data_IF_001652175401
#
_entry.id   IF_001652175401
#
_cell.length_a   1.000
_cell.length_b   1.000
_cell.length_c   1.000
_cell.angle_alpha   90.00
_cell.angle_beta   90.00
_cell.angle_gamma   90.00
#
_symmetry.space_group_name_H-M   'P 1'
#
loop_
_entity.id
_entity.type
_entity.pdbx_description
1 polymer ?
#
# COMPACT_ATOMS: atom_id res chain seq x y z
N UNK A 1 -18.95 19.15 -39.31
CA UNK A 1 -19.30 20.11 -37.93
C UNK A 1 -18.68 18.53 -36.61
N UNK A 2 -17.43 18.05 -37.11
CA UNK A 2 -17.80 17.21 -35.61
C UNK A 2 -18.02 17.26 -34.47
N UNK A 3 -18.52 16.54 -33.65
CA UNK A 3 -18.64 17.78 -32.51
C UNK A 3 -17.81 16.85 -31.17
N UNK A 4 -17.09 18.23 -30.61
CA UNK A 4 -15.74 17.40 -29.92
C UNK A 4 -16.54 18.18 -28.32
N UNK A 5 -17.50 17.67 -28.27
CA UNK A 5 -18.26 18.55 -26.70
C UNK A 5 -18.38 17.61 -25.50
N UNK A 6 -18.09 16.56 -25.78
CA UNK A 6 -18.25 15.42 -24.47
C UNK A 6 -17.27 14.45 -24.43
N UNK A 7 -15.93 15.02 -23.87
CA UNK A 7 -15.21 14.74 -23.27
C UNK A 7 -16.05 13.54 -21.86
N UNK A 8 -16.01 12.49 -22.04
CA UNK A 8 -16.55 11.50 -21.43
C UNK A 8 -15.79 11.80 -19.54
N UNK A 9 -16.78 12.15 -18.73
CA UNK A 9 -16.79 12.14 -17.57
C UNK A 9 -15.90 11.27 -17.06
N UNK A 10 -15.03 11.27 -16.14
CA UNK A 10 -14.61 10.56 -15.49
C UNK A 10 -15.63 9.30 -14.49
N UNK A 11 -15.57 7.90 -14.85
CA UNK A 11 -16.60 7.18 -14.10
C UNK A 11 -16.66 7.38 -12.71
N UNK A 12 -17.82 7.75 -12.27
CA UNK A 12 -18.04 7.32 -10.37
C UNK A 12 -16.89 6.59 -9.60
N UNK A 13 -16.86 5.29 -10.65
CA UNK A 13 -16.31 3.80 -9.99
C UNK A 13 -14.78 4.75 -9.40
N UNK A 14 -14.24 5.74 -10.25
CA UNK A 14 -12.41 5.82 -10.30
C UNK A 14 -12.26 6.55 -9.26
N UNK A 15 -13.40 7.81 -9.34
CA UNK A 15 -13.32 8.30 -7.68
C UNK A 15 -13.15 7.68 -6.30
N UNK A 16 -14.18 6.57 -6.82
CA UNK A 16 -14.85 5.50 -5.52
C UNK A 16 -13.31 4.86 -5.30
N UNK A 17 -12.64 4.42 -5.89
CA UNK A 17 -11.37 3.41 -6.18
C UNK A 17 -10.31 4.21 -5.59
N UNK A 18 -10.00 5.08 -6.32
CA UNK A 18 -8.70 5.69 -5.89
C UNK A 18 -9.03 6.59 -4.32
N UNK A 19 -10.33 7.49 -3.92
CA UNK A 19 -10.28 7.66 -2.40
C UNK A 19 -10.43 6.31 -1.45
N UNK A 20 -11.08 5.38 -1.67
CA UNK A 20 -10.16 4.48 -0.95
C UNK A 20 -9.12 3.69 -0.90
N UNK A 21 -8.64 3.97 -2.36
CA UNK A 21 -7.07 3.56 -1.84
C UNK A 21 -5.80 4.75 -1.17
N UNK A 22 -6.37 5.80 -1.49
CA UNK A 22 -5.92 6.66 -0.47
C UNK A 22 -6.41 6.97 0.99
N UNK A 23 -7.06 6.40 1.73
CA UNK A 23 -7.65 5.81 2.74
C UNK A 23 -7.35 4.94 3.16
N UNK A 24 -6.69 3.53 2.66
CA UNK A 24 -6.21 2.37 2.64
C UNK A 24 -4.74 2.60 2.88
N UNK A 25 -3.89 3.10 2.12
CA UNK A 25 -2.59 3.68 2.35
C UNK A 25 -2.23 4.79 3.09
N UNK A 26 -3.03 5.60 3.13
CA UNK A 26 -2.95 7.20 4.17
C UNK A 26 -3.32 6.15 5.60
N UNK A 27 -3.64 5.05 5.65
CA UNK A 27 -3.74 4.39 7.27
C UNK A 27 -2.71 3.59 7.29
N UNK A 28 -1.64 2.65 6.28
CA UNK A 28 -1.07 2.13 6.03
C UNK A 28 0.65 3.01 6.60
N UNK A 29 0.64 4.35 5.28
CA UNK A 29 1.37 5.36 6.33
C UNK A 29 1.40 5.94 7.97
N UNK A 30 0.27 5.87 8.32
CA UNK A 30 -0.01 6.42 9.39
C UNK A 30 0.41 5.52 10.84
N UNK A 31 0.22 3.79 10.27
CA UNK A 31 0.50 2.86 11.12
C UNK A 31 2.46 2.78 11.35
N UNK A 32 2.50 3.19 9.77
CA UNK A 32 4.34 2.80 9.34
C UNK A 32 5.16 4.26 10.61
N UNK A 33 4.64 5.64 10.29
CA UNK A 33 4.82 6.54 11.04
C UNK A 33 4.67 6.51 12.27
N UNK A 34 3.96 5.83 12.86
CA UNK A 34 3.47 5.39 14.11
C UNK A 34 5.03 4.47 15.07
N UNK A 35 5.18 3.40 14.47
CA UNK A 35 6.21 2.73 14.97
C UNK A 35 7.56 2.87 14.59
N UNK A 36 7.70 3.76 13.80
CA UNK A 36 9.49 4.35 13.33
C UNK A 36 9.49 5.32 14.03
N UNK A 37 8.41 6.48 14.71
CA UNK A 37 8.68 7.35 15.69
C UNK A 37 8.91 6.83 17.10
N UNK A 38 8.56 6.19 17.23
CA UNK A 38 8.39 5.11 19.18
C UNK A 38 7.00 5.31 19.06
N UNK A 39 6.11 5.83 18.87
CA UNK A 39 4.60 6.07 19.17
C UNK A 39 4.27 5.65 20.79
N UNK A 40 4.03 5.74 21.37
CA UNK A 40 3.81 5.25 22.60
C UNK A 40 2.94 4.42 22.59
N UNK A 41 1.20 5.21 21.86
CA UNK A 41 -0.26 4.21 21.68
C UNK A 41 0.33 2.99 21.07
N UNK A 42 0.96 3.00 20.08
CA UNK A 42 1.20 2.03 19.19
C UNK A 42 2.31 0.78 20.03
N UNK A 43 3.11 1.14 20.36
CA UNK A 43 3.98 0.24 21.57
C UNK A 43 3.26 -0.51 22.54
N UNK A 44 2.25 0.28 23.16
CA UNK A 44 1.97 -0.18 24.10
C UNK A 44 0.56 -1.43 23.77
N UNK A 45 0.63 -1.33 22.52
CA UNK A 45 -0.77 -2.35 22.04
C UNK A 45 -0.20 -3.34 21.44
N UNK A 46 1.36 -3.50 22.22
CA UNK A 46 1.74 -5.16 21.71
C UNK A 46 1.56 -5.86 22.95
N UNK A 47 2.18 -7.08 22.19
CA UNK A 47 2.93 -7.94 23.50
C UNK A 47 4.15 -7.99 23.50
N UNK A 48 5.14 -8.10 24.74
CA UNK A 48 6.40 -8.67 24.69
C UNK A 48 7.28 -8.37 23.43
N UNK A 49 7.30 -10.07 23.03
CA UNK A 49 7.23 -11.08 22.14
C UNK A 49 7.43 -9.91 20.86
N UNK A 50 6.30 -9.61 20.48
CA UNK A 50 6.03 -8.41 19.53
C UNK A 50 6.60 -7.39 19.43
N UNK A 51 7.02 -7.00 20.84
CA UNK A 51 7.99 -5.85 20.51
C UNK A 51 9.73 -5.98 20.48
N UNK A 52 10.08 -7.44 20.75
CA UNK A 52 10.88 -7.84 20.59
C UNK A 52 11.82 -8.34 19.44
N UNK A 53 10.58 -8.79 18.84
CA UNK A 53 10.38 -9.25 16.74
C UNK A 53 10.75 -7.58 16.51
N UNK A 54 9.81 -6.66 16.44
CA UNK A 54 10.09 -5.54 15.71
C UNK A 54 10.84 -4.58 15.86
N UNK A 55 11.58 -4.67 16.81
CA UNK A 55 12.57 -4.14 17.79
C UNK A 55 14.13 -5.08 16.83
N UNK A 56 14.06 -6.02 16.92
CA UNK A 56 15.15 -7.00 16.36
C UNK A 56 14.79 -6.81 14.70
N UNK A 57 14.37 -6.91 14.24
CA UNK A 57 14.28 -6.74 12.92
C UNK A 57 15.08 -5.51 12.51
N UNK A 58 15.74 -6.25 11.16
CA UNK A 58 17.06 -5.11 10.15
C UNK A 58 16.05 -4.22 10.14
N UNK A 59 16.86 -3.20 10.04
CA UNK A 59 16.17 -1.51 9.33
C UNK A 59 15.56 -1.84 8.16
N UNK A 60 15.96 -2.29 7.13
CA UNK A 60 15.47 -2.30 5.84
C UNK A 60 14.07 -2.71 6.00
N UNK A 61 13.83 -3.41 6.94
CA UNK A 61 12.44 -4.01 6.71
C UNK A 61 10.99 -2.75 6.78
N UNK A 62 11.78 -2.21 7.71
CA UNK A 62 10.88 -0.64 8.17
C UNK A 62 11.12 0.18 6.71
N UNK A 63 11.74 0.53 6.17
CA UNK A 63 11.87 1.07 5.22
C UNK A 63 11.49 0.30 4.25
N UNK A 64 11.68 -0.55 4.00
CA UNK A 64 10.63 -2.00 2.54
C UNK A 64 9.06 -1.18 3.14
N UNK A 65 8.80 -1.62 4.22
CA UNK A 65 6.93 -1.41 4.51
C UNK A 65 6.86 0.39 4.14
N UNK A 66 7.71 0.95 4.40
CA UNK A 66 7.44 2.26 4.70
C UNK A 66 7.49 3.26 2.92
N UNK A 67 8.26 2.18 2.41
CA UNK A 67 8.30 2.57 0.92
C UNK A 67 7.16 2.07 0.33
N UNK A 68 6.77 1.30 1.00
CA UNK A 68 5.38 0.40 0.53
C UNK A 68 4.27 0.85 0.32
N UNK A 69 4.35 2.19 2.04
CA UNK A 69 2.33 1.98 1.61
C UNK A 69 2.84 3.89 1.35
N UNK A 70 3.83 4.22 1.16
CA UNK A 70 4.37 5.61 0.52
C UNK A 70 3.65 5.71 -1.10
N UNK A 71 4.67 4.84 -1.69
CA UNK A 71 4.43 4.90 -3.24
C UNK A 71 3.08 4.26 -3.36
N UNK A 72 1.79 3.23 -2.53
CA UNK A 72 0.57 3.27 -2.60
C UNK A 72 0.00 4.54 -2.31
N UNK A 73 0.10 5.05 -1.48
CA UNK A 73 -0.52 6.65 -1.14
C UNK A 73 -0.01 7.45 -2.22
N UNK A 74 1.03 7.71 -3.07
CA UNK A 74 1.15 8.48 -4.01
C UNK A 74 0.63 7.53 -5.12
N UNK A 75 0.78 6.78 -5.25
CA UNK A 75 -0.26 5.76 -6.46
C UNK A 75 -1.63 6.03 -6.17
N UNK A 76 -2.33 6.35 -5.09
CA UNK A 76 -3.76 6.19 -5.16
C UNK A 76 -4.14 8.00 -5.53
N UNK A 77 -2.87 8.91 -5.10
CA UNK A 77 -3.47 10.39 -5.59
C UNK A 77 -3.38 10.50 -6.81
N UNK A 78 -2.18 10.11 -7.76
CA UNK A 78 -2.05 10.22 -8.55
C UNK A 78 -3.42 9.27 -9.69
N UNK A 79 -4.07 8.88 -8.96
CA UNK A 79 -5.53 8.10 -9.38
C UNK A 79 -6.30 8.62 -9.64
N UNK A 80 -6.45 9.53 -8.31
CA UNK A 80 -7.39 10.86 -8.02
C UNK A 80 -6.97 11.61 -9.26
N UNK A 81 -5.64 12.21 -9.53
CA UNK A 81 -5.53 13.23 -10.21
C UNK A 81 -5.72 12.63 -11.93
N UNK A 82 -5.85 11.48 -11.90
CA UNK A 82 -5.99 10.98 -13.33
C UNK A 82 -4.84 10.77 -14.12
N UNK A 83 -3.63 10.71 -13.66
CA UNK A 83 -2.22 10.19 -13.98
C UNK A 83 -1.96 9.17 -14.39
N UNK A 84 -0.82 8.39 -15.40
CA UNK A 84 -0.60 7.15 -15.50
C UNK A 84 0.54 6.93 -14.75
N UNK A 85 1.20 7.47 -14.00
CA UNK A 85 2.12 7.46 -13.08
C UNK A 85 1.18 6.76 -12.09
N UNK A 86 0.16 6.69 -11.54
CA UNK A 86 -0.48 5.86 -10.49
C UNK A 86 0.08 4.40 -10.85
N UNK A 87 -0.03 4.05 -12.22
CA UNK A 87 0.33 2.31 -12.22
C UNK A 87 1.85 2.17 -11.97
N UNK A 88 2.92 2.45 -11.92
CA UNK A 88 4.51 2.73 -11.51
C UNK A 88 4.47 2.73 -10.22
N UNK A 89 4.03 4.16 -9.76
CA UNK A 89 3.74 4.00 -8.15
C UNK A 89 3.08 2.77 -7.18
N UNK A 90 2.31 2.02 -7.92
CA UNK A 90 1.61 0.96 -7.42
C UNK A 90 2.80 0.11 -7.37
N UNK A 91 3.25 -0.43 -8.72
CA UNK A 91 4.15 -1.24 -9.09
C UNK A 91 5.41 -1.57 -8.03
N UNK A 92 5.94 -0.07 -7.62
CA UNK A 92 7.00 0.28 -7.08
C UNK A 92 6.76 -0.03 -5.50
N UNK A 93 5.41 0.10 -4.98
CA UNK A 93 5.16 -0.27 -3.92
C UNK A 93 4.90 -1.66 -3.54
N UNK A 94 3.80 -2.53 -4.41
CA UNK A 94 4.23 -4.06 -4.32
C UNK A 94 5.39 -4.34 -4.43
N UNK A 95 6.49 -4.08 -4.96
CA UNK A 95 7.75 -4.52 -5.32
C UNK A 95 8.71 -4.67 -3.62
N UNK A 96 8.50 -3.22 -2.78
CA UNK A 96 8.78 -3.03 -1.65
C UNK A 96 8.24 -3.87 -1.07
N UNK A 97 6.68 -4.11 -0.92
CA UNK A 97 5.76 -4.51 -0.36
C UNK A 97 6.11 -6.28 -0.01
N UNK A 98 6.80 -7.14 -1.36
CA UNK A 98 7.09 -8.18 -1.55
C UNK A 98 8.08 -8.65 -0.56
N UNK A 99 9.22 -7.48 -0.69
CA UNK A 99 10.54 -7.58 0.09
C UNK A 99 10.35 -7.27 1.90
N UNK A 100 9.31 -6.16 1.84
CA UNK A 100 8.78 -6.66 3.60
C UNK A 100 8.16 -8.40 4.01
N UNK A 101 7.35 -8.58 3.02
CA UNK A 101 6.46 -9.64 2.91
C UNK A 101 7.95 -11.01 3.14
N UNK A 102 8.73 -10.80 2.00
CA UNK A 102 9.67 -12.23 2.39
C UNK A 102 10.23 -12.29 3.62
N UNK A 103 10.72 -10.90 4.76
CA UNK A 103 11.47 -10.87 5.62
C UNK A 103 10.25 -11.24 6.70
N UNK A 104 8.70 -11.08 7.00
CA UNK A 104 7.98 -11.74 8.03
C UNK A 104 7.56 -13.40 7.81
N UNK A 105 7.73 -13.96 6.36
CA UNK A 105 7.16 -15.07 5.66
C UNK A 105 8.40 -16.03 5.74
N UNK A 106 9.11 -15.64 4.99
CA UNK A 106 10.46 -16.99 4.70
C UNK A 106 12.15 -16.42 6.10
N UNK A 107 12.45 -15.21 6.13
CA UNK A 107 14.03 -14.84 6.40
C UNK A 107 13.97 -14.68 8.36
N UNK A 108 12.54 -14.86 8.52
CA UNK A 108 12.15 -14.49 9.90
C UNK A 108 10.98 -15.69 10.94
N UNK A 109 11.05 -16.06 12.06
CA UNK A 109 10.17 -16.00 13.20
C UNK A 109 8.70 -15.04 12.91
N UNK A 110 8.52 -14.62 12.27
CA UNK A 110 7.72 -13.58 11.99
C UNK A 110 6.03 -14.10 12.27
N UNK A 111 6.32 -15.24 11.47
CA UNK A 111 5.41 -16.15 11.19
C UNK A 111 4.29 -16.62 12.97
N UNK A 112 5.64 -16.63 13.23
CA UNK A 112 4.94 -17.64 14.99
C UNK A 112 4.78 -16.23 15.77
N UNK A 113 5.65 -14.97 15.75
CA UNK A 113 5.39 -14.20 16.57
C UNK A 113 4.14 -13.16 16.10
N UNK A 114 3.51 -13.16 15.63
CA UNK A 114 2.65 -11.99 14.92
C UNK A 114 1.31 -13.12 14.36
N UNK A 115 1.30 -14.33 14.47
CA UNK A 115 0.15 -15.60 14.52
C UNK A 115 -0.32 -15.33 12.71
N UNK A 116 -1.52 -16.15 13.07
CA UNK A 116 -2.25 -16.01 11.52
C UNK A 116 -2.90 -14.73 11.10
N UNK A 117 -3.54 -14.21 12.08
CA UNK A 117 -3.78 -12.80 11.87
C UNK A 117 -2.75 -11.68 11.21
N UNK A 118 -1.21 -11.95 11.74
CA UNK A 118 -0.96 -10.75 10.82
C UNK A 118 -0.08 -11.48 9.94
N UNK A 119 0.04 -12.51 9.03
CA UNK A 119 0.41 -13.37 7.79
C UNK A 119 -0.69 -12.79 7.30
N UNK A 120 -2.54 -12.92 7.74
CA UNK A 120 -3.66 -12.84 6.71
C UNK A 120 -3.34 -11.63 6.28
N UNK A 121 -3.02 -9.88 7.35
CA UNK A 121 -2.85 -9.18 7.03
C UNK A 121 -1.76 -8.68 6.18
N UNK A 122 -0.41 -9.37 5.84
CA UNK A 122 0.59 -9.05 5.09
C UNK A 122 -0.06 -9.65 3.86
N UNK A 123 -0.51 -10.77 3.60
CA UNK A 123 -1.15 -11.01 2.20
C UNK A 123 -2.08 -10.07 1.50
N UNK A 124 -3.35 -9.98 2.62
CA UNK A 124 -4.46 -9.10 1.98
C UNK A 124 -3.28 -8.02 1.93
N UNK A 125 -2.51 -7.35 2.79
CA UNK A 125 -1.88 -5.48 1.64
C UNK A 125 -1.29 -6.04 0.52
N UNK A 126 -0.90 -7.15 0.13
CA UNK A 126 0.15 -7.66 -0.86
C UNK A 126 -1.12 -7.52 -1.98
N UNK A 127 -2.07 -8.50 -1.61
CA UNK A 127 -3.09 -8.62 -2.98
C UNK A 127 -3.75 -7.33 -3.16
N UNK A 128 -3.98 -6.53 -2.25
CA UNK A 128 -4.50 -4.79 -2.26
C UNK A 128 -3.64 -4.53 -3.30
N UNK A 129 -2.08 -4.34 -3.38
CA UNK A 129 -1.74 -3.80 -4.12
C UNK A 129 -1.92 -4.68 -5.35
N UNK A 130 -1.88 -5.79 -5.71
CA UNK A 130 -2.21 -6.61 -7.06
C UNK A 130 -3.43 -5.67 -7.65
N UNK A 131 -4.25 -5.28 -6.51
CA UNK A 131 -5.97 -5.22 -7.57
C UNK A 131 -5.16 -3.68 -8.07
N UNK A 132 -4.40 -2.87 -6.87
CA UNK A 132 -4.92 -1.38 -7.67
C UNK A 132 -4.03 -0.97 -8.60
N UNK A 133 -2.60 -1.97 -9.15
CA UNK A 133 -1.97 -2.44 -10.15
C UNK A 133 -2.93 -2.73 -11.27
N UNK A 134 -3.56 -3.59 -11.41
CA UNK A 134 -4.79 -4.22 -12.18
C UNK A 134 -5.77 -3.15 -12.59
N UNK A 135 -5.95 -2.16 -11.45
CA UNK A 135 -7.30 -1.32 -11.98
C UNK A 135 -6.45 0.02 -12.30
N UNK A 136 -5.43 0.36 -11.86
CA UNK A 136 -4.60 1.63 -12.55
C UNK A 136 -4.02 1.53 -14.03
N UNK A 137 -4.07 -0.38 -14.12
CA UNK A 137 -3.37 -0.50 -15.88
C UNK A 137 -5.03 -0.52 -16.83
N UNK A 138 -6.04 -0.84 -15.96
CA UNK A 138 -7.31 -1.08 -16.93
C UNK A 138 -7.75 0.51 -17.55
N UNK A 139 -7.72 1.46 -16.41
CA UNK A 139 -8.08 2.59 -16.16
C UNK A 139 -7.04 3.07 -17.29
N UNK A 140 -5.96 3.00 -17.17
CA UNK A 140 -5.26 3.87 -18.50
C UNK A 140 -5.36 2.72 -20.23
N UNK A 141 -5.30 1.89 -20.04
CA UNK A 141 -5.65 1.26 -20.96
C UNK A 141 -6.94 1.82 -21.81
N UNK A 142 -8.16 1.96 -21.01
CA UNK A 142 -9.56 2.85 -21.49
C UNK A 142 -9.25 4.39 -21.77
N UNK A 143 -7.78 4.73 -21.18
CA UNK A 143 -8.31 6.49 -21.49
C UNK A 143 -8.76 7.38 -20.62
N UNK A 144 -8.87 6.28 -19.62
CA UNK A 144 -9.80 7.47 -17.91
C UNK A 144 -8.58 7.58 -16.97
N UNK A 145 -7.18 7.45 -16.87
CA UNK A 145 -6.09 8.38 -16.49
C UNK A 145 -4.89 8.42 -17.64
N UNK A 146 -3.99 9.07 -17.81
CA UNK A 146 -3.61 10.04 -18.72
C UNK A 146 -1.56 10.28 -18.41
#
# INVERSE_FOLDING_TARGET
>A
MVDISKRPAAPWHLWAIAAASVVWNGVGVWQWYQKVTGAAAYWSALTMEQVAYLRGAPMWTDVAFGVAVWCGLLGALMLLLRRKLAFNAFVAGLIAMLAHAVYVLALSNGREVIGAGGVAFTLVVTLIFVIQIAYAHWARRKGLIR
#
